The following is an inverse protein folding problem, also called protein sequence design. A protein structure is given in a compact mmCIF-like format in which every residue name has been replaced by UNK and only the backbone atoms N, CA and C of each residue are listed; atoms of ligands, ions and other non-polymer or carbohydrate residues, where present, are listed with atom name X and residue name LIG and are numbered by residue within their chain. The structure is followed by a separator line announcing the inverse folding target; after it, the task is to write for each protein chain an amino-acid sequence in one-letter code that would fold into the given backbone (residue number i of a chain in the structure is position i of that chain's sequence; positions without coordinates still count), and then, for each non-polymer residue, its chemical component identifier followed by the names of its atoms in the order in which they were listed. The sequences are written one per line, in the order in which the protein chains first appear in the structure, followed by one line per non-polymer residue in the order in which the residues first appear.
data_IF_973051568671
#
_entry.id   IF_973051568671
#
_cell.length_a   1.000
_cell.length_b   1.000
_cell.length_c   1.000
_cell.angle_alpha   90.00
_cell.angle_beta   90.00
_cell.angle_gamma   90.00
#
_symmetry.space_group_name_H-M   'P 1'
#
loop_
_entity.id
_entity.type
_entity.pdbx_description
1 polymer ?
#
# COMPACT_ATOMS: atom_id res chain seq x y z
N UNK A 1 25.80 9.76 5.45
CA UNK A 1 26.14 9.03 4.18
C UNK A 1 25.74 9.45 2.39
N UNK A 2 26.23 9.08 1.96
CA UNK A 2 26.28 10.11 0.76
C UNK A 2 24.96 9.37 -0.59
N UNK A 3 23.81 10.31 -0.29
CA UNK A 3 22.88 9.86 -1.59
C UNK A 3 23.60 9.11 -2.76
N UNK A 4 24.34 9.68 -3.33
CA UNK A 4 25.37 9.31 -5.28
C UNK A 4 25.99 8.29 -5.08
N UNK A 5 26.56 7.36 -3.76
CA UNK A 5 28.00 6.78 -3.09
C UNK A 5 26.99 6.07 -3.30
N UNK A 6 27.17 4.54 -3.96
CA UNK A 6 26.67 3.16 -3.12
C UNK A 6 27.64 2.86 -2.14
N UNK A 7 27.20 2.90 -1.01
CA UNK A 7 27.93 1.88 0.16
C UNK A 7 27.48 0.59 0.79
N UNK A 8 28.16 0.04 0.88
CA UNK A 8 28.10 -1.73 1.20
C UNK A 8 26.93 -1.50 2.53
N UNK A 9 25.99 -1.95 2.04
CA UNK A 9 24.76 -2.00 2.94
C UNK A 9 25.34 -3.45 3.82
N UNK A 10 24.81 -2.67 5.51
CA UNK A 10 25.40 -3.66 6.44
C UNK A 10 24.08 -4.36 6.61
N UNK A 11 23.50 -5.77 6.51
CA UNK A 11 22.91 -6.74 6.50
C UNK A 11 21.97 -6.38 7.92
N UNK A 12 23.10 -6.29 8.95
CA UNK A 12 22.24 -6.36 10.61
C UNK A 12 22.12 -4.81 11.29
N UNK A 13 22.52 -3.68 9.98
CA UNK A 13 22.08 -2.47 10.52
C UNK A 13 20.63 -2.35 11.06
N UNK A 14 19.83 -1.36 12.21
CA UNK A 14 18.77 -1.34 12.21
C UNK A 14 17.57 -1.07 11.05
N UNK A 15 17.87 0.04 10.32
CA UNK A 15 17.46 0.76 9.20
C UNK A 15 17.15 -0.28 8.10
N UNK A 16 18.52 -1.37 8.16
CA UNK A 16 18.41 -2.89 7.07
C UNK A 16 16.92 -3.34 7.37
N UNK A 17 17.05 -4.01 8.64
CA UNK A 17 16.68 -4.93 9.13
C UNK A 17 14.54 -3.94 9.33
N UNK A 18 14.81 -2.52 9.60
CA UNK A 18 13.28 -1.88 9.59
C UNK A 18 12.87 -1.52 8.28
N UNK A 19 13.69 -1.60 7.02
CA UNK A 19 13.22 -1.43 5.48
C UNK A 19 12.83 -2.83 5.00
N UNK A 20 13.72 -3.81 5.42
CA UNK A 20 13.11 -5.64 5.24
C UNK A 20 12.01 -6.12 5.96
N UNK A 21 12.17 -5.74 7.32
CA UNK A 21 10.65 -5.79 7.48
C UNK A 21 9.36 -4.90 6.74
N UNK A 22 9.20 -3.54 6.22
CA UNK A 22 8.22 -3.37 5.79
C UNK A 22 7.90 -3.69 3.74
N UNK A 23 9.47 -3.63 3.36
CA UNK A 23 9.19 -4.59 2.11
C UNK A 23 8.72 -5.90 2.10
N UNK A 24 9.02 -6.57 3.25
CA UNK A 24 8.35 -8.02 3.14
C UNK A 24 6.90 -7.96 4.07
N UNK A 25 6.08 -6.94 4.93
CA UNK A 25 4.93 -6.72 4.88
C UNK A 25 4.30 -5.59 3.78
N UNK A 26 4.84 -5.30 2.62
CA UNK A 26 4.01 -4.49 1.52
C UNK A 26 3.58 -5.93 0.59
N UNK A 27 4.92 -6.45 0.28
CA UNK A 27 5.04 -7.91 -0.61
C UNK A 27 3.44 -8.83 0.18
N UNK A 28 3.51 -8.73 1.38
CA UNK A 28 2.44 -9.77 2.70
C UNK A 28 1.13 -9.40 1.79
N UNK A 29 1.15 -8.21 1.97
CA UNK A 29 -0.26 -7.14 1.55
C UNK A 29 -0.24 -7.43 0.17
N UNK A 30 -0.33 -7.12 -0.68
CA UNK A 30 0.47 -7.27 -2.36
C UNK A 30 -0.29 -8.95 -2.59
N UNK A 31 0.21 -9.94 -2.16
CA UNK A 31 0.07 -11.43 -2.10
C UNK A 31 -1.33 -11.72 -2.11
N UNK A 32 -1.53 -11.12 -0.42
CA UNK A 32 -2.67 -11.40 0.24
C UNK A 32 -4.01 -10.75 -0.58
N UNK A 33 -3.89 -9.60 -1.11
CA UNK A 33 -4.91 -9.21 -1.63
C UNK A 33 -4.83 -9.77 -3.33
N UNK A 34 -3.87 -10.03 -3.79
CA UNK A 34 -4.09 -10.70 -5.24
C UNK A 34 -4.68 -11.83 -4.84
N UNK A 35 -3.95 -12.96 -4.15
CA UNK A 35 -4.56 -14.44 -3.59
C UNK A 35 -6.55 -14.30 -3.57
N UNK A 36 -6.52 -13.20 -2.57
CA UNK A 36 -8.13 -13.07 -2.28
C UNK A 36 -9.27 -12.75 -3.35
N UNK A 37 -8.34 -11.72 -3.95
CA UNK A 37 -9.27 -10.81 -4.82
C UNK A 37 -9.57 -11.76 -6.03
N UNK A 38 -8.49 -12.34 -6.52
CA UNK A 38 -8.77 -13.39 -7.60
C UNK A 38 -9.91 -14.39 -7.28
N UNK A 39 -9.67 -14.91 -5.70
CA UNK A 39 -10.73 -16.10 -5.58
C UNK A 39 -11.59 -15.86 -5.54
N UNK A 40 -12.21 -14.36 -4.67
CA UNK A 40 -13.24 -13.81 -4.74
C UNK A 40 -14.14 -13.11 -5.48
N UNK A 41 -13.62 -12.46 -6.49
CA UNK A 41 -14.17 -11.46 -7.07
C UNK A 41 -14.89 -12.03 -8.13
N UNK A 42 -16.21 -11.98 -7.93
CA UNK A 42 -17.19 -12.57 -9.39
C UNK A 42 -17.90 -11.47 -10.15
N UNK A 43 -17.77 -10.13 -9.97
CA UNK A 43 -18.28 -8.85 -10.75
C UNK A 43 -19.16 -8.50 -9.20
N UNK A 44 -18.97 -8.75 -8.04
CA UNK A 44 -19.52 -7.89 -6.91
C UNK A 44 -18.72 -7.15 -6.15
N UNK A 45 -19.09 -6.29 -5.26
CA UNK A 45 -18.03 -5.71 -3.85
C UNK A 45 -17.39 -6.42 -3.36
N UNK A 46 -15.90 -6.54 -3.37
CA UNK A 46 -15.31 -7.27 -2.03
C UNK A 46 -15.03 -6.21 -1.27
N UNK A 47 -15.28 -7.22 -0.23
CA UNK A 47 -15.26 -6.87 1.32
C UNK A 47 -14.60 -6.96 2.51
N UNK A 48 -14.45 -8.63 1.96
CA UNK A 48 -13.43 -9.16 2.95
C UNK A 48 -12.20 -9.48 2.87
N UNK A 49 -11.46 -10.33 3.61
CA UNK A 49 -10.19 -10.62 3.96
C UNK A 49 -9.61 -9.13 3.88
N UNK A 50 -7.91 -8.86 3.39
CA UNK A 50 -7.42 -7.75 3.26
C UNK A 50 -8.71 -6.33 3.30
N UNK A 51 -9.34 -6.48 2.47
CA UNK A 51 -10.54 -5.16 2.60
C UNK A 51 -10.95 -4.72 4.36
N UNK A 52 -11.18 -5.99 4.68
CA UNK A 52 -11.60 -5.83 6.38
C UNK A 52 -10.71 -4.43 7.12
N UNK A 53 -9.68 -4.59 6.86
CA UNK A 53 -8.52 -4.11 7.66
C UNK A 53 -8.51 -2.28 6.56
N UNK A 54 -8.10 -2.38 5.24
CA UNK A 54 -8.38 -1.06 4.82
C UNK A 54 -8.99 -0.94 3.48
N UNK A 55 -9.48 0.00 3.28
CA UNK A 55 -10.10 -0.10 1.76
C UNK A 55 -9.38 -0.38 0.81
N UNK A 56 -7.92 -0.09 0.91
CA UNK A 56 -7.08 -0.02 -0.28
C UNK A 56 -6.20 -0.95 -0.28
N UNK A 57 -5.56 -2.27 0.15
CA UNK A 57 -5.00 -2.89 0.79
C UNK A 57 -4.17 -3.61 -0.20
N UNK A 58 -4.31 -3.13 -1.55
CA UNK A 58 -2.87 -3.27 -3.00
C UNK A 58 -2.27 -1.62 -3.01
N UNK A 59 -2.70 -0.96 -2.39
CA UNK A 59 -2.11 0.36 -2.03
C UNK A 59 -1.09 0.82 -1.01
N UNK A 60 -1.20 -0.14 0.10
CA UNK A 60 -1.20 -0.19 1.34
C UNK A 60 0.09 -0.77 1.10
N UNK A 61 -0.10 -2.34 0.46
CA UNK A 61 1.22 -2.49 0.28
C UNK A 61 2.11 -2.45 -0.53
N UNK A 62 2.15 -1.64 -1.52
CA UNK A 62 2.61 -0.87 -2.27
C UNK A 62 3.44 0.03 -2.04
N UNK A 63 2.67 0.98 -0.96
CA UNK A 63 3.38 2.57 0.25
C UNK A 63 3.95 1.72 1.21
N UNK A 64 3.90 0.58 1.95
CA UNK A 64 5.17 -0.10 2.75
C UNK A 64 5.97 -0.73 2.01
N UNK A 65 6.32 -1.53 0.58
CA UNK A 65 7.14 -1.44 -0.27
C UNK A 65 7.90 -0.69 -0.78
N UNK A 66 7.43 0.38 -0.71
CA UNK A 66 8.44 1.77 -1.31
C UNK A 66 9.22 2.32 -0.33
N UNK A 67 7.98 2.54 0.85
CA UNK A 67 8.97 3.04 1.95
C UNK A 67 10.10 2.39 2.34
N UNK A 68 9.98 1.15 2.68
CA UNK A 68 11.44 0.00 2.83
C UNK A 68 12.29 0.11 2.25
N UNK A 69 12.00 0.40 1.06
CA UNK A 69 12.97 0.60 -0.54
C UNK A 69 13.99 1.82 0.23
N UNK A 70 13.23 2.89 0.67
CA UNK A 70 14.27 4.23 0.69
C UNK A 70 14.93 3.90 1.65
N UNK A 71 14.22 3.31 3.28
CA UNK A 71 14.67 3.15 4.51
C UNK A 71 16.00 2.43 4.18
N UNK A 72 16.28 1.27 3.30
CA UNK A 72 17.57 0.93 2.93
C UNK A 72 18.51 1.33 1.87
N UNK A 73 18.16 2.02 1.46
CA UNK A 73 18.60 2.41 -0.21
C UNK A 73 18.33 4.28 -0.23
N UNK A 74 18.93 5.47 0.93
CA UNK A 74 17.96 6.56 0.56
C UNK A 74 18.59 7.17 -0.60
N UNK A 75 18.75 6.69 -1.90
CA UNK A 75 18.92 7.57 -2.66
C UNK A 75 17.80 8.45 -3.55
N UNK A 76 18.58 9.17 -4.30
CA UNK A 76 17.70 10.44 -5.08
C UNK A 76 17.00 9.53 -6.03
N UNK A 77 16.93 8.67 -6.29
CA UNK A 77 16.02 7.82 -7.32
C UNK A 77 14.79 6.89 -6.59
N UNK A 78 15.13 5.99 -5.25
CA UNK A 78 14.49 5.69 -4.41
C UNK A 78 13.77 6.76 -4.10
N UNK A 79 14.09 7.65 -3.40
CA UNK A 79 13.12 8.74 -2.85
C UNK A 79 12.51 9.66 -4.04
N UNK A 80 13.00 9.73 -4.89
CA UNK A 80 12.26 10.42 -6.04
C UNK A 80 10.70 9.49 -6.33
N UNK A 81 11.34 7.96 -6.50
CA UNK A 81 10.65 6.98 -7.17
C UNK A 81 9.14 6.86 -6.11
N UNK A 82 9.47 7.26 -4.55
CA UNK A 82 9.17 6.81 -3.65
C UNK A 82 7.53 7.86 -3.53
N UNK A 83 8.25 9.27 -3.65
CA UNK A 83 7.33 10.05 -3.79
C UNK A 83 6.11 10.59 -4.54
N UNK A 84 6.78 10.14 -6.17
CA UNK A 84 5.87 10.27 -7.08
C UNK A 84 4.78 8.92 -7.10
N UNK A 85 5.04 7.66 -6.78
CA UNK A 85 4.35 6.80 -6.24
C UNK A 85 3.27 6.92 -5.43
N UNK A 86 3.83 7.63 -4.15
CA UNK A 86 2.80 7.84 -3.39
C UNK A 86 1.73 9.31 -3.53
N UNK A 87 2.20 10.18 -4.55
CA UNK A 87 1.37 11.34 -4.92
C UNK A 87 0.64 10.44 -5.86
N UNK A 88 0.49 9.75 -7.24
CA UNK A 88 -0.01 9.13 -8.22
C UNK A 88 -1.42 8.02 -6.90
N UNK A 89 -0.40 7.65 -5.59
CA UNK A 89 -1.69 6.55 -5.31
C UNK A 89 -2.90 7.39 -4.59
N UNK A 90 -2.15 8.27 -3.82
CA UNK A 90 -3.41 9.37 -3.05
C UNK A 90 -4.32 10.19 -3.81
N UNK A 91 -3.71 10.28 -5.45
CA UNK A 91 -4.80 10.71 -6.33
C UNK A 91 -5.10 10.29 -7.02
N UNK A 92 -5.13 8.57 -7.32
CA UNK A 92 -6.08 7.71 -7.62
C UNK A 92 -7.49 6.80 -6.63
N UNK A 93 -6.86 7.11 -5.45
CA UNK A 93 -7.56 7.02 -4.12
C UNK A 93 -9.13 7.30 -4.58
N UNK A 94 -9.10 8.69 -4.00
CA UNK A 94 -10.24 9.40 -4.68
C UNK A 94 -11.24 9.50 -5.79
N UNK A 95 -10.33 9.18 -7.03
CA UNK A 95 -11.13 8.61 -8.33
C UNK A 95 -11.83 7.35 -7.67
N UNK A 96 -11.31 6.55 -7.60
CA UNK A 96 -11.52 4.98 -7.72
C UNK A 96 -12.98 4.63 -6.13
N UNK A 97 -12.67 5.34 -5.36
CA UNK A 97 -13.75 5.33 -4.77
C UNK A 97 -14.96 6.50 -5.04
N UNK A 98 -15.07 7.49 -5.57
CA UNK A 98 -16.08 7.99 -6.63
C UNK A 98 -16.52 6.49 -7.96
N UNK A 99 -15.89 6.26 -8.22
CA UNK A 99 -16.48 5.06 -9.16
C UNK A 99 -16.99 3.79 -8.47
N UNK A 100 -16.13 3.37 -7.65
CA UNK A 100 -16.79 2.31 -6.71
C UNK A 100 -18.18 2.93 -5.87
N UNK A 101 -18.81 4.32 -5.59
CA UNK A 101 -19.65 4.61 -5.39
C UNK A 101 -20.47 4.86 -6.35
N UNK A 102 -20.09 4.77 -7.77
CA UNK A 102 -21.57 4.91 -9.09
C UNK A 102 -21.92 3.68 -9.29
N UNK A 103 -20.60 2.90 -9.27
CA UNK A 103 -20.89 1.34 -9.60
C UNK A 103 -22.09 0.63 -8.53
N UNK A 104 -21.29 0.78 -7.25
CA UNK A 104 -22.09 -0.44 -6.26
C UNK A 104 -23.06 0.46 -5.59
N UNK A 105 -22.93 1.75 -5.45
CA UNK A 105 -23.72 2.59 -4.31
C UNK A 105 -24.00 2.74 -3.15
N UNK A 106 -25.09 2.34 -2.21
CA UNK A 106 -25.63 2.07 -0.51
C UNK A 106 -24.37 1.06 -0.55
N UNK A 107 -24.20 0.05 -1.23
CA UNK A 107 -23.60 -0.99 -0.85
C UNK A 107 -21.82 -0.34 -0.61
N UNK A 108 -21.24 -0.08 -1.22
CA UNK A 108 -20.17 0.54 -1.06
C UNK A 108 -20.29 1.78 -0.13
N UNK A 109 -20.85 2.78 0.18
CA UNK A 109 -21.49 3.62 1.15
C UNK A 109 -21.08 3.10 2.62
N UNK A 110 -22.06 1.56 2.73
CA UNK A 110 -21.78 0.49 4.11
C UNK A 110 -20.26 0.36 3.97
N UNK A 111 -20.25 -0.34 3.49
CA UNK A 111 -18.70 -0.67 3.75
C UNK A 111 -17.40 0.22 4.23
N UNK A 112 -17.69 1.64 3.22
CA UNK A 112 -16.78 2.87 3.58
C UNK A 112 -17.51 3.14 5.43
N UNK A 113 -18.58 3.01 5.78
CA UNK A 113 -18.56 3.15 7.68
C UNK A 113 -18.25 1.91 8.13
N UNK A 114 -18.00 1.14 7.62
CA UNK A 114 -17.23 -0.53 8.56
C UNK A 114 -16.25 -0.24 8.63
N UNK A 115 -15.69 -0.17 7.34
CA UNK A 115 -14.10 0.02 7.02
C UNK A 115 -13.47 1.53 7.10
N UNK A 116 -13.17 2.28 7.89
CA UNK A 116 -13.13 3.48 7.64
C UNK A 116 -11.72 3.88 7.50
N UNK A 117 -10.61 3.22 7.58
CA UNK A 117 -9.78 3.74 6.72
C UNK A 117 -9.07 3.38 5.60
N UNK A 118 -8.79 4.46 4.78
CA UNK A 118 -8.62 3.99 3.32
C UNK A 118 -6.93 3.43 2.84
N UNK A 119 -6.31 4.08 3.59
CA UNK A 119 -4.79 3.05 3.69
C UNK A 119 -4.40 2.69 4.87
N UNK A 120 -4.41 3.77 5.51
CA UNK A 120 -3.34 3.25 7.19
C UNK A 120 -4.05 3.12 7.95
N UNK A 121 -4.33 2.29 8.90
CA UNK A 121 -5.05 1.80 9.82
C UNK A 121 -4.55 2.79 11.00
N UNK A 122 -5.82 3.74 11.41
CA UNK A 122 -5.64 4.38 12.41
C UNK A 122 -5.46 6.22 11.74
N UNK A 123 -5.35 6.18 11.38
CA UNK A 123 -4.37 7.85 10.01
C UNK A 123 -5.05 7.63 9.44
N UNK A 124 -4.93 7.10 8.13
CA UNK A 124 -6.16 8.04 6.71
C UNK A 124 -6.79 6.58 6.00
#
# INVERSE_FOLDING_TARGET
MDLFTPTAMDPFAPTTIAGAALIALGLYYIVFWWSYWKTNYSGKLVTGGPYMIVRHPYYLGFLLLTTGLVVILPLVETIGLALISWWVILSQIGKEEEELIKKYGSRYREYQNRVKWRLIPGIY
#
